data_IF_237802869830
#
_entry.id   IF_237802869830
#
_cell.length_a   1.000
_cell.length_b   1.000
_cell.length_c   1.000
_cell.angle_alpha   90.00
_cell.angle_beta   90.00
_cell.angle_gamma   90.00
#
_symmetry.space_group_name_H-M   'P 1'
#
loop_
_entity.id
_entity.type
_entity.pdbx_description
1 polymer ?
#
# COMPACT_ATOMS: atom_id res chain seq x y z
N UNK A 1 -32.90 17.56 -28.54
CA UNK A 1 -31.79 17.05 -29.22
C UNK A 1 -30.73 17.23 -27.95
N UNK A 2 -30.15 16.19 -27.46
CA UNK A 2 -28.99 16.04 -26.35
C UNK A 2 -27.56 16.09 -27.01
N UNK A 3 -27.11 17.46 -27.22
CA UNK A 3 -25.72 17.57 -27.62
C UNK A 3 -25.00 16.80 -26.50
N UNK A 4 -24.70 15.75 -27.05
CA UNK A 4 -23.43 14.63 -26.72
C UNK A 4 -22.37 15.83 -26.56
N UNK A 5 -21.63 15.66 -25.46
CA UNK A 5 -20.15 16.36 -25.34
C UNK A 5 -19.06 15.36 -26.45
N UNK A 6 -18.57 15.93 -26.87
CA UNK A 6 -17.59 14.66 -27.74
C UNK A 6 -16.66 14.65 -27.07
N UNK A 7 -16.59 12.94 -26.63
CA UNK A 7 -16.08 12.12 -25.91
C UNK A 7 -14.48 11.77 -26.54
N UNK A 8 -13.28 12.60 -26.43
CA UNK A 8 -12.10 12.82 -27.63
C UNK A 8 -11.74 11.64 -26.62
N UNK A 9 -12.30 10.23 -26.95
CA UNK A 9 -11.24 9.26 -26.76
C UNK A 9 -10.06 8.70 -27.02
N UNK A 10 -9.08 8.38 -26.42
CA UNK A 10 -8.00 8.11 -27.56
C UNK A 10 -8.14 6.58 -28.53
N UNK A 11 -7.07 6.65 -29.38
CA UNK A 11 -7.12 5.70 -30.46
C UNK A 11 -6.21 3.96 -29.49
N UNK A 12 -6.84 3.23 -30.14
CA UNK A 12 -6.57 1.78 -29.28
C UNK A 12 -5.04 1.82 -29.34
N UNK A 13 -4.26 2.52 -30.09
CA UNK A 13 -2.80 2.12 -30.08
C UNK A 13 -2.05 3.32 -28.95
N UNK A 14 -2.90 4.62 -29.15
CA UNK A 14 -2.37 5.81 -27.91
C UNK A 14 -3.05 5.40 -26.40
N UNK A 15 -4.29 4.60 -26.58
CA UNK A 15 -4.61 4.12 -24.81
C UNK A 15 -3.66 3.17 -24.36
N UNK A 16 -3.08 1.98 -24.98
CA UNK A 16 -2.51 1.10 -24.65
C UNK A 16 -0.83 1.75 -24.27
N UNK A 17 0.06 2.95 -25.32
CA UNK A 17 0.95 3.86 -24.73
C UNK A 17 0.76 4.47 -23.31
N UNK A 18 -0.24 4.97 -23.09
CA UNK A 18 -0.33 6.19 -22.26
C UNK A 18 -0.40 5.00 -20.72
N UNK A 19 -1.44 3.78 -20.93
CA UNK A 19 -1.50 2.96 -20.08
C UNK A 19 -0.12 1.95 -19.62
N UNK A 20 0.66 1.49 -20.61
CA UNK A 20 2.06 1.27 -20.22
C UNK A 20 2.98 1.91 -19.67
N UNK A 21 2.93 3.56 -20.02
CA UNK A 21 3.61 4.32 -19.62
C UNK A 21 3.30 4.83 -17.75
N UNK A 22 2.01 4.53 -17.21
CA UNK A 22 1.64 4.70 -16.25
C UNK A 22 1.92 3.49 -15.28
N UNK A 23 1.84 2.64 -16.00
CA UNK A 23 1.70 1.12 -15.52
C UNK A 23 3.06 0.72 -15.21
N UNK A 24 4.51 0.90 -15.84
CA UNK A 24 5.45 1.28 -15.88
C UNK A 24 5.67 1.82 -14.17
N UNK A 25 5.38 3.20 -14.39
CA UNK A 25 5.67 3.93 -12.94
C UNK A 25 5.02 3.24 -11.61
N UNK A 26 3.80 2.85 -12.02
CA UNK A 26 2.87 1.88 -10.74
C UNK A 26 3.76 0.92 -10.43
N UNK A 27 4.43 0.12 -11.43
CA UNK A 27 5.12 -1.23 -10.94
C UNK A 27 6.44 -0.58 -9.97
N UNK A 28 7.15 0.64 -10.44
CA UNK A 28 8.52 0.91 -9.94
C UNK A 28 7.79 1.45 -8.36
N UNK A 29 6.97 2.31 -8.44
CA UNK A 29 6.41 2.55 -7.05
C UNK A 29 6.26 1.80 -5.94
N UNK A 30 5.47 -0.07 -6.89
CA UNK A 30 5.46 -0.93 -5.92
C UNK A 30 6.47 -1.80 -5.21
N UNK A 31 7.59 -1.63 -6.63
CA UNK A 31 8.93 -2.06 -6.10
C UNK A 31 9.65 -1.61 -5.46
N UNK A 32 9.70 -0.37 -5.16
CA UNK A 32 10.27 0.63 -4.30
C UNK A 32 10.00 0.59 -3.05
N UNK A 33 8.65 0.46 -2.61
CA UNK A 33 7.72 0.50 -1.67
C UNK A 33 8.31 -0.82 -0.59
N UNK A 34 8.56 -2.09 -1.18
CA UNK A 34 8.58 -2.97 -0.52
C UNK A 34 10.11 -3.63 -0.65
N UNK A 35 10.82 -2.92 -1.21
CA UNK A 35 12.82 -3.44 -1.15
C UNK A 35 12.95 -3.53 -0.34
N UNK A 36 12.87 -2.47 0.44
CA UNK A 36 13.13 -2.52 1.90
C UNK A 36 13.43 -3.68 3.12
N UNK A 37 12.02 -4.88 2.73
CA UNK A 37 12.26 -5.89 3.27
C UNK A 37 13.43 -6.76 3.02
N UNK A 38 13.86 -6.85 1.80
CA UNK A 38 14.58 -7.10 1.10
C UNK A 38 15.80 -6.85 1.72
N UNK A 39 16.15 -5.55 1.38
CA UNK A 39 17.30 -4.84 1.54
C UNK A 39 17.85 -5.42 3.30
N UNK A 40 16.09 -5.15 4.39
CA UNK A 40 16.99 -5.04 5.76
C UNK A 40 17.97 -5.82 6.15
N UNK A 41 18.41 -6.80 5.68
CA UNK A 41 19.56 -7.76 6.74
C UNK A 41 20.97 -7.02 6.55
N UNK A 42 20.93 -6.65 4.97
CA UNK A 42 22.40 -5.56 4.77
C UNK A 42 22.07 -4.00 4.94
N UNK A 43 21.14 -3.30 5.17
CA UNK A 43 20.99 -2.18 5.80
C UNK A 43 21.36 -2.22 7.41
N UNK A 44 20.77 -3.08 7.85
CA UNK A 44 20.89 -3.54 9.32
C UNK A 44 22.35 -3.53 9.40
N UNK A 45 23.35 -4.04 8.91
CA UNK A 45 24.35 -4.74 9.61
C UNK A 45 25.44 -3.59 8.85
N UNK A 46 25.09 -2.85 7.52
CA UNK A 46 26.17 -1.43 6.91
C UNK A 46 25.83 -0.37 8.66
N UNK A 47 25.16 -0.22 8.36
CA UNK A 47 24.57 0.89 9.23
C UNK A 47 23.91 1.00 11.20
N UNK A 48 24.70 -0.80 11.27
CA UNK A 48 23.86 -0.67 12.70
C UNK A 48 22.94 -0.34 13.01
N UNK A 49 21.81 -0.81 12.55
CA UNK A 49 20.33 -0.40 12.68
C UNK A 49 19.96 -1.52 13.66
N UNK A 50 18.80 -0.40 15.12
CA UNK A 50 18.35 -1.27 15.58
C UNK A 50 17.34 -1.64 15.04
N UNK A 51 16.12 -2.01 15.46
CA UNK A 51 14.91 -2.85 15.07
C UNK A 51 14.02 -1.87 15.06
N UNK A 52 13.98 -0.50 15.75
CA UNK A 52 13.49 0.58 15.59
C UNK A 52 13.99 1.50 14.56
N UNK A 53 15.00 1.42 14.34
CA UNK A 53 15.39 2.22 13.40
C UNK A 53 15.07 1.54 11.57
N UNK A 54 15.13 0.17 11.53
CA UNK A 54 14.20 -0.31 10.52
C UNK A 54 13.47 -0.16 10.58
N UNK A 55 12.64 0.08 11.53
CA UNK A 55 11.10 0.00 11.16
C UNK A 55 10.43 1.35 10.92
N UNK A 56 11.69 2.56 11.46
CA UNK A 56 11.53 4.09 10.77
C UNK A 56 11.72 4.12 9.46
N UNK A 57 13.04 3.45 8.94
CA UNK A 57 13.53 3.63 7.94
C UNK A 57 12.35 3.08 6.80
N UNK A 58 11.51 1.84 6.95
CA UNK A 58 10.94 1.68 6.12
C UNK A 58 9.53 2.44 6.18
N UNK A 59 8.34 2.61 7.49
CA UNK A 59 7.96 3.55 7.65
C UNK A 59 8.48 4.99 7.23
N UNK A 60 9.01 5.56 6.88
CA UNK A 60 9.50 6.92 6.57
C UNK A 60 8.63 7.32 5.02
N UNK A 61 9.00 6.06 4.13
CA UNK A 61 8.42 6.24 2.53
C UNK A 61 7.06 6.22 2.76
N UNK A 62 5.83 5.15 3.64
CA UNK A 62 4.70 5.50 3.99
C UNK A 62 3.86 7.14 4.84
N UNK A 63 5.01 7.43 5.48
CA UNK A 63 4.73 8.65 6.20
C UNK A 63 4.96 9.74 5.23
N UNK A 64 5.42 9.46 4.02
CA UNK A 64 5.82 10.14 2.88
C UNK A 64 4.55 10.27 2.12
N UNK A 65 4.33 8.58 1.79
CA UNK A 65 2.91 8.12 0.79
C UNK A 65 1.83 8.79 1.47
N UNK A 66 2.00 8.90 2.92
CA UNK A 66 0.55 9.17 3.82
C UNK A 66 0.32 11.18 3.65
N UNK A 67 1.23 11.49 3.72
CA UNK A 67 1.58 13.15 3.99
C UNK A 67 0.98 13.60 2.37
N UNK A 68 1.01 12.97 1.42
CA UNK A 68 0.45 13.35 0.04
C UNK A 68 -1.16 12.90 -0.18
N UNK A 69 -1.82 11.93 0.56
CA UNK A 69 -3.33 11.72 0.21
C UNK A 69 -4.26 12.41 0.24
N UNK A 70 -4.54 13.65 1.03
CA UNK A 70 -5.64 14.37 1.14
C UNK A 70 -5.25 15.64 0.35
N UNK A 71 -3.68 15.94 -0.29
CA UNK A 71 -4.04 17.16 -0.98
C UNK A 71 -4.08 16.70 -2.65
N UNK A 72 -3.57 15.29 -2.71
CA UNK A 72 -3.31 14.81 -4.21
C UNK A 72 -4.69 14.67 -4.67
N UNK A 73 -5.79 14.49 -4.42
CA UNK A 73 -7.34 14.26 -4.94
C UNK A 73 -7.46 15.87 -5.50
N UNK A 74 -7.16 16.89 -4.95
CA UNK A 74 -7.18 18.56 -5.24
C UNK A 74 -6.45 18.49 -6.17
N UNK A 75 -4.78 17.97 -5.83
CA UNK A 75 -3.83 18.58 -7.64
C UNK A 75 -4.24 18.03 -8.73
N UNK A 76 -4.95 16.74 -8.54
CA UNK A 76 -5.15 15.79 -9.40
C UNK A 76 -5.93 16.69 -10.02
N UNK A 77 -7.48 16.59 -9.64
CA UNK A 77 -8.60 17.87 -10.37
C UNK A 77 -8.01 19.36 -10.90
N UNK A 78 -7.35 19.45 -10.18
CA UNK A 78 -6.69 21.12 -10.72
C UNK A 78 -5.46 20.86 -12.18
N UNK A 79 -4.65 20.53 -11.73
CA UNK A 79 -3.38 20.23 -12.94
C UNK A 79 -3.55 19.12 -13.77
N UNK A 80 -4.36 18.06 -13.12
CA UNK A 80 -4.57 16.50 -13.81
C UNK A 80 -3.73 15.76 -13.94
N UNK A 81 -3.61 14.88 -14.34
CA UNK A 81 -3.06 13.53 -13.74
C UNK A 81 -1.38 13.68 -14.68
N UNK A 82 -1.03 13.94 -15.72
CA UNK A 82 -0.05 14.27 -16.39
C UNK A 82 1.42 14.84 -15.35
N UNK A 83 0.67 16.38 -15.16
CA UNK A 83 1.45 17.17 -14.89
C UNK A 83 2.02 17.32 -13.19
N UNK A 84 1.01 16.40 -12.53
CA UNK A 84 1.01 16.31 -10.42
C UNK A 84 1.75 14.46 -11.03
N UNK A 85 1.65 13.22 -11.50
CA UNK A 85 2.97 12.55 -11.84
C UNK A 85 4.05 12.67 -12.07
N UNK A 86 4.34 14.15 -13.02
CA UNK A 86 5.52 14.31 -13.57
C UNK A 86 6.58 15.08 -12.55
N UNK A 87 5.53 15.86 -11.24
CA UNK A 87 6.34 16.37 -10.21
C UNK A 87 6.47 15.74 -9.25
N UNK A 88 5.79 14.46 -8.90
CA UNK A 88 5.80 13.53 -8.13
C UNK A 88 7.16 12.79 -8.61
N UNK A 89 7.23 11.94 -10.16
CA UNK A 89 8.51 11.16 -10.47
C UNK A 89 9.57 11.87 -10.41
N UNK A 90 9.82 13.43 -10.40
CA UNK A 90 11.07 14.22 -10.14
C UNK A 90 11.75 13.83 -8.86
N UNK A 91 10.71 14.01 -8.13
CA UNK A 91 10.52 14.23 -5.77
C UNK A 91 11.17 12.53 -6.50
N UNK A 92 10.35 11.41 -6.93
CA UNK A 92 10.91 10.29 -6.79
C UNK A 92 12.18 9.95 -6.80
N UNK A 93 12.63 10.77 -8.51
CA UNK A 93 14.29 10.17 -8.57
C UNK A 93 15.29 10.83 -8.10
N UNK A 94 14.82 11.73 -7.45
CA UNK A 94 15.55 12.88 -6.04
C UNK A 94 15.53 11.57 -5.04
N UNK A 95 14.38 11.37 -4.41
CA UNK A 95 14.54 10.38 -3.76
C UNK A 95 15.29 9.12 -3.86
N UNK A 96 15.18 8.23 -4.77
CA UNK A 96 15.81 7.08 -5.10
C UNK A 96 17.68 7.34 -5.28
N UNK A 97 17.82 8.74 -5.79
CA UNK A 97 19.20 9.10 -5.88
C UNK A 97 19.83 9.90 -4.53
N UNK A 98 18.95 10.16 -3.89
CA UNK A 98 19.78 10.73 -2.25
C UNK A 98 19.65 9.09 -1.54
N UNK A 99 18.93 8.27 -1.72
CA UNK A 99 18.88 6.92 -1.05
C UNK A 99 20.47 6.08 -1.77
N UNK A 100 20.66 6.56 -2.72
CA UNK A 100 21.97 5.80 -3.45
C UNK A 100 22.77 6.16 -3.07
N UNK A 101 22.99 8.02 -2.41
CA UNK A 101 24.19 8.45 -1.62
C UNK A 101 24.48 8.50 -0.51
N UNK A 102 23.45 8.06 0.33
CA UNK A 102 23.63 7.96 1.47
C UNK A 102 24.16 7.39 2.81
N UNK A 103 24.74 7.59 3.34
CA UNK A 103 25.91 7.08 3.98
C UNK A 103 25.72 7.49 5.57
N UNK A 104 24.67 7.96 5.82
CA UNK A 104 23.70 7.92 7.45
C UNK A 104 22.36 7.56 7.41
N UNK A 105 22.11 6.70 8.38
CA UNK A 105 20.42 6.85 8.76
C UNK A 105 19.66 8.13 8.14
N UNK A 106 19.93 9.18 9.23
CA UNK A 106 19.04 10.46 8.69
C UNK A 106 19.45 10.82 6.87
N UNK A 107 20.29 9.98 6.15
CA UNK A 107 20.04 10.43 4.85
C UNK A 107 19.35 9.61 4.14
N UNK A 108 19.42 8.06 4.64
CA UNK A 108 18.15 6.90 4.03
C UNK A 108 17.42 7.34 4.64
N UNK A 109 16.66 7.96 5.72
CA UNK A 109 15.72 8.30 5.90
C UNK A 109 14.47 9.35 5.15
N UNK A 110 15.69 10.33 5.25
CA UNK A 110 14.68 11.77 4.14
C UNK A 110 14.94 10.91 2.94
N UNK A 111 15.54 9.87 2.39
CA UNK A 111 15.58 9.79 1.07
C UNK A 111 14.06 8.44 0.93
N UNK A 112 13.89 7.96 1.94
CA UNK A 112 12.50 6.98 2.07
C UNK A 112 11.53 7.98 1.70
N UNK A 113 11.38 8.89 2.57
CA UNK A 113 10.09 9.70 2.79
C UNK A 113 10.15 10.32 1.47
N UNK A 114 11.32 10.63 1.11
CA UNK A 114 10.93 11.64 -0.53
C UNK A 114 10.42 10.90 -1.80
N UNK A 115 10.80 9.55 -1.66
CA UNK A 115 10.58 8.44 -2.53
C UNK A 115 8.64 8.14 -1.84
N UNK A 116 8.47 8.09 -0.93
CA UNK A 116 7.18 7.36 -0.41
C UNK A 116 6.03 9.28 -0.81
N UNK A 117 6.66 10.24 -1.06
CA UNK A 117 5.86 11.94 -1.54
C UNK A 117 5.81 11.30 -3.03
N UNK A 118 7.27 10.93 -3.45
CA UNK A 118 6.98 10.98 -4.91
C UNK A 118 6.53 9.99 -6.31
N UNK A 119 6.50 8.81 -5.12
CA UNK A 119 5.34 7.86 -5.44
C UNK A 119 4.01 7.37 -5.37
N UNK A 120 3.45 8.51 -4.35
CA UNK A 120 2.30 8.23 -4.18
C UNK A 120 1.02 8.48 -5.20
N UNK A 121 1.74 9.63 -6.25
CA UNK A 121 0.44 9.56 -7.25
C UNK A 121 0.33 8.71 -8.39
N UNK A 122 1.86 7.69 -8.58
CA UNK A 122 1.39 6.78 -9.61
C UNK A 122 0.18 5.84 -10.00
N UNK A 123 -0.65 5.31 -8.68
CA UNK A 123 -2.12 5.07 -8.66
C UNK A 123 -3.22 5.85 -9.15
N UNK A 124 -3.58 6.90 -8.40
CA UNK A 124 -4.77 8.02 -8.51
C UNK A 124 -4.53 8.59 -9.50
N UNK A 125 -3.45 8.85 -10.28
CA UNK A 125 -3.60 9.53 -11.27
C UNK A 125 -3.74 8.92 -12.55
N UNK A 126 -3.47 7.71 -12.90
CA UNK A 126 -3.79 7.26 -14.38
C UNK A 126 -4.97 6.62 -14.21
N UNK A 127 -5.94 6.58 -12.66
CA UNK A 127 -7.09 6.15 -12.43
C UNK A 127 -8.05 7.01 -12.71
N UNK A 128 -7.46 8.58 -12.76
CA UNK A 128 -8.36 9.74 -13.05
C UNK A 128 -7.94 9.99 -14.15
N UNK A 129 -7.35 10.00 -14.77
CA UNK A 129 -7.09 10.23 -16.06
C UNK A 129 -7.65 9.19 -16.78
N UNK A 130 -7.98 7.71 -16.85
CA UNK A 130 -8.59 7.23 -17.76
C UNK A 130 -9.95 7.19 -17.82
N UNK A 131 -10.74 8.18 -16.14
CA UNK A 131 -12.39 7.81 -16.50
C UNK A 131 -12.65 9.14 -17.71
N UNK A 132 -11.26 9.62 -18.40
CA UNK A 132 -12.02 10.69 -20.05
C UNK A 132 -10.81 10.45 -20.69
N UNK A 133 -10.21 9.60 -20.93
CA UNK A 133 -9.36 8.99 -21.92
C UNK A 133 -9.83 8.10 -22.65
N UNK A 134 -10.28 6.81 -21.48
CA UNK A 134 -10.49 5.48 -22.23
C UNK A 134 -12.15 5.45 -22.42
N UNK A 135 -12.80 4.68 -23.44
CA UNK A 135 -13.97 4.13 -23.42
C UNK A 135 -14.66 3.54 -21.87
N UNK A 136 -15.48 3.57 -21.66
CA UNK A 136 -15.89 2.96 -20.14
C UNK A 136 -15.14 1.55 -20.23
N UNK A 137 -15.86 0.37 -21.27
CA UNK A 137 -15.48 -0.62 -21.13
C UNK A 137 -14.17 -1.27 -21.21
N UNK A 138 -13.11 -0.07 -21.49
CA UNK A 138 -11.84 -0.17 -21.17
C UNK A 138 -10.88 0.30 -20.03
N UNK A 139 -11.96 1.28 -19.24
CA UNK A 139 -11.62 2.14 -17.83
C UNK A 139 -11.25 0.67 -16.67
N UNK A 140 -12.24 0.19 -17.07
CA UNK A 140 -12.69 -1.30 -15.84
C UNK A 140 -11.31 -2.39 -16.09
N UNK A 141 -11.07 -2.59 -17.49
CA UNK A 141 -9.79 -3.36 -17.36
C UNK A 141 -8.36 -2.54 -16.81
N UNK A 142 -8.44 -1.17 -17.73
CA UNK A 142 -7.26 -1.08 -17.18
C UNK A 142 -7.10 -0.66 -15.97
N UNK A 143 -7.76 -0.42 -15.01
CA UNK A 143 -7.68 -0.17 -13.35
C UNK A 143 -7.63 -1.52 -12.81
N UNK A 144 -7.76 -2.70 -13.00
CA UNK A 144 -7.51 -4.14 -13.15
C UNK A 144 -6.47 -4.37 -13.31
N UNK A 145 -5.87 -4.28 -14.29
CA UNK A 145 -4.65 -4.57 -14.95
C UNK A 145 -3.77 -3.90 -14.10
N UNK A 146 -4.21 -2.43 -13.84
CA UNK A 146 -3.24 -1.73 -12.80
C UNK A 146 -2.86 -2.24 -11.67
N UNK A 147 -3.65 -2.61 -11.06
CA UNK A 147 -3.60 -3.52 -9.60
C UNK A 147 -2.72 -4.88 -9.32
N UNK A 148 -2.77 -5.08 -10.70
CA UNK A 148 -1.97 -6.46 -11.06
C UNK A 148 -0.57 -6.27 -11.43
N UNK A 149 -0.10 -5.06 -12.21
CA UNK A 149 1.28 -4.43 -12.49
C UNK A 149 1.36 -3.96 -10.98
N UNK A 150 1.37 -3.88 -9.95
CA UNK A 150 1.41 -3.61 -8.98
C UNK A 150 1.76 -4.77 -7.85
N UNK A 151 0.72 -5.49 -7.73
CA UNK A 151 1.48 -6.84 -7.48
C UNK A 151 2.53 -6.89 -7.82
N UNK A 152 3.25 -7.40 -9.42
CA UNK A 152 4.07 -7.81 -9.69
C UNK A 152 5.38 -7.27 -9.88
N UNK A 153 5.19 -5.66 -9.10
CA UNK A 153 6.17 -4.75 -8.40
C UNK A 153 6.71 -5.33 -7.18
N UNK A 154 5.63 -5.83 -6.33
CA UNK A 154 5.77 -6.65 -5.26
C UNK A 154 7.10 -7.33 -5.37
N UNK A 155 6.33 -8.31 -6.29
CA UNK A 155 6.77 -9.98 -6.27
C UNK A 155 8.54 -9.33 -6.94
N UNK A 156 8.62 -8.18 -7.88
CA UNK A 156 9.99 -8.24 -8.00
C UNK A 156 10.73 -7.54 -7.66
N UNK A 157 10.24 -7.03 -5.90
CA UNK A 157 11.41 -6.40 -5.49
C UNK A 157 12.17 -7.26 -4.04
N UNK A 158 11.39 -8.56 -3.91
CA UNK A 158 11.73 -10.03 -3.50
C UNK A 158 12.99 -10.61 -3.99
N UNK A 159 13.08 -11.74 -4.45
CA UNK A 159 14.07 -12.45 -4.84
C UNK A 159 14.83 -12.08 -6.09
N UNK A 160 14.16 -11.21 -7.37
CA UNK A 160 14.79 -10.41 -7.95
C UNK A 160 15.75 -9.94 -7.44
N UNK A 161 15.49 -9.00 -6.44
CA UNK A 161 16.63 -8.24 -5.85
C UNK A 161 17.52 -8.99 -4.99
N UNK A 162 17.02 -10.18 -4.66
CA UNK A 162 18.23 -10.73 -3.82
C UNK A 162 19.23 -11.00 -4.50
N UNK A 163 19.00 -11.43 -5.88
CA UNK A 163 19.76 -12.27 -6.88
C UNK A 163 20.93 -11.36 -7.29
N UNK A 164 19.97 -10.05 -7.63
CA UNK A 164 21.16 -8.86 -7.73
C UNK A 164 22.02 -8.14 -6.40
N UNK A 165 21.72 -8.51 -5.32
CA UNK A 165 22.43 -7.48 -4.46
C UNK A 165 23.82 -8.40 -4.44
N UNK A 166 24.22 -9.43 -4.72
CA UNK A 166 25.64 -9.81 -4.33
C UNK A 166 26.57 -9.42 -5.84
N UNK A 167 25.80 -9.09 -6.83
CA UNK A 167 26.36 -8.52 -7.96
C UNK A 167 26.42 -7.14 -8.12
N UNK A 168 25.87 -5.93 -7.91
CA UNK A 168 25.70 -4.61 -7.79
C UNK A 168 25.69 -3.89 -6.55
N UNK A 169 25.57 -4.83 -5.73
CA UNK A 169 24.95 -3.76 -3.93
C UNK A 169 23.99 -2.99 -4.48
N UNK A 170 23.17 -2.55 -2.94
CA UNK A 170 21.81 -2.07 -2.77
C UNK A 170 22.45 0.09 -3.53
N UNK A 171 23.54 0.11 -3.46
CA UNK A 171 23.54 1.69 -3.72
C UNK A 171 23.57 1.51 -5.69
N UNK A 172 24.32 0.85 -6.37
CA UNK A 172 24.04 0.69 -7.90
C UNK A 172 22.61 0.33 -8.46
N UNK A 173 21.86 -0.61 -7.65
CA UNK A 173 20.69 -0.78 -7.71
C UNK A 173 19.63 0.03 -7.63
N UNK A 174 19.93 1.18 -7.07
CA UNK A 174 19.29 2.27 -6.63
C UNK A 174 19.55 3.20 -7.51
N UNK A 175 20.57 3.70 -8.43
CA UNK A 175 20.85 4.12 -9.55
C UNK A 175 20.15 3.93 -10.52
N UNK A 176 20.18 2.38 -10.67
CA UNK A 176 19.51 1.70 -11.73
C UNK A 176 17.81 2.04 -11.38
N UNK A 177 17.05 2.04 -10.46
CA UNK A 177 16.12 2.16 -9.81
C UNK A 177 15.73 3.86 -10.18
N UNK A 178 16.70 4.52 -9.71
CA UNK A 178 16.49 6.10 -10.36
C UNK A 178 16.53 6.95 -11.85
N UNK A 179 17.11 5.43 -12.25
CA UNK A 179 17.14 5.69 -14.27
C UNK A 179 15.90 5.36 -14.76
N UNK A 180 15.05 4.08 -14.23
CA UNK A 180 13.52 3.63 -14.34
C UNK A 180 12.91 4.52 -14.20
N UNK A 181 12.84 5.29 -12.71
CA UNK A 181 11.88 6.31 -12.33
C UNK A 181 12.24 7.61 -13.80
N UNK A 182 12.87 7.81 -13.85
CA UNK A 182 13.31 8.90 -15.10
C UNK A 182 12.56 8.48 -16.16
N UNK A 183 12.92 6.86 -16.75
CA UNK A 183 12.54 6.87 -17.74
C UNK A 183 10.94 6.60 -18.17
N UNK A 184 10.19 5.94 -16.87
CA UNK A 184 9.09 6.19 -16.46
C UNK A 184 8.73 7.67 -16.63
N UNK A 185 9.03 8.51 -16.29
CA UNK A 185 9.18 10.42 -16.35
C UNK A 185 8.96 10.39 -17.54
N UNK A 186 9.65 10.12 -18.32
CA UNK A 186 9.55 10.46 -19.68
C UNK A 186 8.69 9.78 -20.66
N UNK A 187 8.24 8.22 -20.04
CA UNK A 187 7.30 8.34 -21.22
C UNK A 187 5.96 8.66 -20.65
N UNK A 188 5.87 8.88 -19.79
CA UNK A 188 4.59 9.83 -19.18
C UNK A 188 4.95 11.31 -19.88
N UNK A 189 5.65 11.77 -19.58
CA UNK A 189 5.75 12.72 -20.82
C UNK A 189 5.24 13.07 -21.99
N UNK A 190 5.67 12.22 -22.67
CA UNK A 190 5.30 11.71 -23.90
C UNK A 190 4.18 11.44 -24.70
N UNK A 191 3.73 10.46 -23.70
CA UNK A 191 2.47 9.80 -24.27
C UNK A 191 1.45 10.32 -23.61
N UNK A 192 1.23 10.73 -21.81
CA UNK A 192 0.18 11.04 -21.23
C UNK A 192 -0.51 12.32 -21.91
N UNK A 193 -1.67 12.41 -22.66
CA UNK A 193 -2.33 13.98 -23.06
C UNK A 193 -2.36 14.64 -21.90
N UNK A 194 -2.71 15.88 -22.38
CA UNK A 194 -2.90 16.97 -21.91
C UNK A 194 -4.09 17.34 -21.15
N UNK A 195 -3.75 18.05 -20.04
CA UNK A 195 -5.23 18.23 -19.06
C UNK A 195 -6.14 18.93 -19.54
N UNK A 196 -7.23 18.96 -20.15
CA UNK A 196 -7.73 20.29 -20.40
C UNK A 196 -8.98 20.27 -18.91
N UNK A 197 -8.69 21.59 -18.55
CA UNK A 197 -9.47 22.10 -17.11
C UNK A 197 -10.51 22.22 -18.11
N UNK A 198 -11.96 21.92 -17.93
CA UNK A 198 -13.37 21.96 -18.31
C UNK A 198 -13.69 23.35 -17.23
N UNK A 199 -13.22 24.48 -17.45
CA UNK A 199 -14.09 25.48 -16.99
C UNK A 199 -14.80 25.18 -16.40
N UNK A 200 -15.04 25.03 -14.63
CA UNK A 200 -16.63 24.46 -14.39
C UNK A 200 -17.86 25.74 -14.65
N UNK A 201 -18.43 24.76 -15.76
CA UNK A 201 -20.16 25.71 -15.67
C UNK A 201 -20.59 26.20 -14.55
N UNK A 202 -20.51 27.40 -14.64
CA UNK A 202 -21.02 28.07 -13.59
C UNK A 202 -21.95 28.47 -13.79
N UNK A 203 -22.69 27.61 -13.15
CA UNK A 203 -24.01 27.35 -12.97
C UNK A 203 -24.45 26.41 -11.58
N UNK A 204 -23.90 26.55 -10.86
CA UNK A 204 -24.73 25.52 -9.19
C UNK A 204 -23.62 27.32 -8.07
N UNK A 205 -25.07 27.92 -7.57
CA UNK A 205 -24.81 28.71 -6.35
C UNK A 205 -23.62 28.29 -5.48
N UNK A 206 -23.21 29.49 -4.35
CA UNK A 206 -22.55 28.74 -3.13
C UNK A 206 -22.72 27.62 -2.39
N UNK A 207 -22.84 26.34 -3.15
CA UNK A 207 -23.23 25.47 -1.93
C UNK A 207 -21.85 25.18 -1.81
N UNK A 208 -21.33 25.03 -0.39
CA UNK A 208 -20.09 24.94 0.26
C UNK A 208 -20.09 23.72 0.17
N UNK A 209 -18.86 22.97 -1.10
CA UNK A 209 -18.74 21.75 -1.38
C UNK A 209 -18.35 21.06 0.16
N UNK A 210 -19.28 19.71 0.03
CA UNK A 210 -18.71 19.05 1.85
C UNK A 210 -17.56 18.87 1.80
N UNK A 211 -16.81 19.53 2.97
CA UNK A 211 -15.59 18.97 3.33
C UNK A 211 -14.89 17.62 3.67
N UNK A 212 -13.60 17.52 4.10
CA UNK A 212 -13.20 16.78 4.65
C UNK A 212 -13.83 16.44 5.51
N UNK A 213 -14.50 16.98 6.80
CA UNK A 213 -15.31 17.01 8.06
C UNK A 213 -16.45 16.20 7.97
N UNK A 214 -17.11 16.01 6.54
CA UNK A 214 -18.34 15.50 6.97
C UNK A 214 -17.91 13.62 6.32
N UNK A 215 -16.56 13.32 5.74
CA UNK A 215 -16.58 12.04 6.10
C UNK A 215 -15.55 11.84 7.25
N UNK A 216 -15.18 12.15 7.94
CA UNK A 216 -14.47 11.58 9.10
C UNK A 216 -15.59 11.62 10.31
N UNK A 217 -16.65 12.33 10.20
CA UNK A 217 -18.03 12.30 11.17
C UNK A 217 -19.01 11.36 11.10
N UNK A 218 -18.19 10.68 9.56
CA UNK A 218 -19.53 9.26 8.98
C UNK A 218 -19.52 7.98 9.80
N UNK A 219 -20.49 7.67 10.47
CA UNK A 219 -20.89 6.61 11.47
C UNK A 219 -19.92 5.41 10.89
N UNK A 220 -20.04 5.18 9.57
CA UNK A 220 -19.35 3.78 8.72
C UNK A 220 -18.03 4.08 8.60
N UNK A 221 -17.23 5.38 8.12
CA UNK A 221 -16.21 5.99 8.56
C UNK A 221 -15.48 5.95 9.39
N UNK A 222 -15.80 5.99 10.51
CA UNK A 222 -15.61 5.82 12.12
C UNK A 222 -15.21 4.34 12.30
N UNK A 223 -16.15 3.76 11.90
CA UNK A 223 -16.40 1.81 12.32
C UNK A 223 -15.15 2.03 11.65
N UNK A 224 -14.93 2.07 10.44
CA UNK A 224 -13.85 1.25 9.68
C UNK A 224 -12.24 2.06 9.48
N UNK A 225 -12.29 2.58 10.41
CA UNK A 225 -10.79 3.82 10.62
C UNK A 225 -10.19 2.53 11.45
N UNK A 226 -10.45 2.79 12.53
CA UNK A 226 -9.23 1.78 13.40
C UNK A 226 -8.89 0.00 12.08
N UNK A 227 -10.03 -0.28 11.72
CA UNK A 227 -9.42 -1.61 11.06
C UNK A 227 -8.68 -1.02 10.07
N UNK A 228 -9.14 -0.44 9.25
CA UNK A 228 -7.52 0.65 8.10
C UNK A 228 -6.61 0.66 8.53
N UNK A 229 -6.24 1.42 10.00
CA UNK A 229 -4.85 1.48 10.68
C UNK A 229 -4.31 0.29 11.19
N UNK A 230 -4.91 -0.01 11.54
CA UNK A 230 -4.34 -1.65 12.66
C UNK A 230 -4.19 -2.72 11.73
N UNK A 231 -5.07 -2.76 10.86
CA UNK A 231 -5.45 -4.57 9.96
C UNK A 231 -4.77 -3.96 8.68
N UNK A 232 -5.27 -3.35 7.66
CA UNK A 232 -4.42 -2.92 6.34
C UNK A 232 -3.59 -2.67 6.49
N UNK A 233 -3.42 -1.80 7.19
CA UNK A 233 -2.12 -1.01 7.34
C UNK A 233 -0.91 -1.89 7.88
N UNK A 234 -1.81 -2.03 9.12
CA UNK A 234 -0.23 -3.71 9.70
C UNK A 234 -0.47 -5.09 8.38
N UNK A 235 -0.75 -4.88 8.10
CA UNK A 235 -0.78 -6.63 6.83
C UNK A 235 -0.05 -5.75 6.36
N UNK A 236 0.07 -4.53 5.70
CA UNK A 236 0.95 -4.05 4.47
C UNK A 236 2.56 -4.02 5.36
N UNK A 237 2.49 -3.77 6.92
CA UNK A 237 3.84 -3.19 7.22
C UNK A 237 4.23 -4.90 7.68
N UNK A 238 3.88 -5.79 7.97
CA UNK A 238 4.09 -7.05 8.04
C UNK A 238 4.56 -7.37 6.43
N UNK A 239 3.89 -7.30 5.59
CA UNK A 239 4.09 -7.85 3.99
C UNK A 239 5.08 -7.14 3.75
N UNK A 240 5.88 -5.56 3.85
CA UNK A 240 6.75 -5.13 3.32
C UNK A 240 8.11 -4.72 4.12
N UNK A 241 7.74 -5.10 5.55
CA UNK A 241 8.82 -5.49 6.17
C UNK A 241 9.17 -6.38 7.21
N UNK A 242 8.32 -6.67 8.15
CA UNK A 242 8.49 -7.19 9.61
C UNK A 242 8.40 -8.88 8.99
N UNK A 243 7.88 -9.82 8.14
CA UNK A 243 8.32 -10.95 7.60
C UNK A 243 9.83 -11.54 7.85
N UNK A 244 10.17 -10.62 6.71
CA UNK A 244 11.89 -10.55 6.63
C UNK A 244 12.46 -10.60 7.92
N UNK A 245 12.61 -9.82 9.04
CA UNK A 245 13.48 -10.04 9.82
C UNK A 245 12.40 -11.19 10.51
N UNK A 246 10.96 -11.52 10.92
CA UNK A 246 10.96 -12.56 11.78
C UNK A 246 11.53 -13.84 11.06
N UNK A 247 11.52 -13.54 9.77
CA UNK A 247 11.84 -15.47 9.65
C UNK A 247 13.23 -15.88 9.77
N UNK A 248 14.11 -14.50 9.65
CA UNK A 248 16.04 -14.07 9.69
C UNK A 248 15.97 -14.80 11.18
N UNK A 249 15.51 -14.01 12.06
CA UNK A 249 15.91 -13.73 13.56
C UNK A 249 15.31 -14.29 14.28
N UNK A 250 13.83 -15.02 14.21
CA UNK A 250 13.11 -15.75 14.84
C UNK A 250 12.93 -17.44 14.19
N UNK A 251 13.08 -17.47 13.34
CA UNK A 251 12.79 -18.57 12.30
C UNK A 251 14.22 -19.40 11.85
N UNK A 252 15.08 -18.46 12.03
CA UNK A 252 16.27 -18.55 11.50
C UNK A 252 17.11 -18.91 9.94
N UNK A 253 16.07 -18.42 9.19
CA UNK A 253 16.19 -18.42 8.01
C UNK A 253 17.95 -17.99 7.44
N UNK A 254 18.14 -18.02 6.22
CA UNK A 254 19.26 -17.47 5.58
C UNK A 254 18.60 -16.05 4.85
N UNK A 255 19.23 -15.39 4.45
CA UNK A 255 18.76 -13.86 3.49
C UNK A 255 17.99 -14.37 2.15
N UNK A 256 18.60 -15.44 1.67
CA UNK A 256 17.70 -15.96 0.41
C UNK A 256 16.90 -16.83 0.97
N UNK A 257 16.84 -17.36 1.74
CA UNK A 257 15.04 -18.11 2.32
C UNK A 257 14.20 -17.10 2.88
N UNK A 258 14.73 -15.80 3.19
CA UNK A 258 13.62 -15.28 3.70
C UNK A 258 13.10 -14.54 2.67
N UNK A 259 13.91 -14.20 1.46
CA UNK A 259 13.48 -13.60 0.17
C UNK A 259 12.63 -14.97 -0.81
N UNK A 260 12.97 -15.94 -0.47
CA UNK A 260 12.13 -16.70 -1.58
C UNK A 260 10.68 -17.15 -0.63
N UNK A 261 10.64 -16.93 0.69
CA UNK A 261 9.67 -17.03 1.51
C UNK A 261 9.08 -15.57 0.78
N UNK A 262 9.41 -14.23 0.86
CA UNK A 262 8.71 -13.41 1.03
C UNK A 262 8.14 -13.53 -0.87
N UNK A 263 8.89 -14.02 -1.36
CA UNK A 263 8.64 -13.93 -3.03
C UNK A 263 7.04 -14.80 -3.16
N UNK A 264 7.18 -15.79 -2.46
CA UNK A 264 6.13 -16.66 -2.35
C UNK A 264 4.46 -16.35 -1.91
N UNK A 265 4.96 -16.03 -0.71
CA UNK A 265 4.08 -15.45 -0.09
C UNK A 265 3.17 -13.62 -1.08
N UNK A 266 4.21 -13.08 -1.64
CA UNK A 266 3.86 -11.97 -2.97
C UNK A 266 2.89 -12.72 -3.93
N UNK A 267 2.95 -13.98 -4.22
CA UNK A 267 2.89 -14.47 -5.16
C UNK A 267 1.14 -15.26 -4.62
N UNK A 268 1.12 -15.83 -3.36
CA UNK A 268 0.03 -15.86 -2.89
C UNK A 268 -1.14 -14.53 -2.64
N UNK A 269 -0.44 -13.34 -2.38
CA UNK A 269 -1.45 -12.08 -2.11
C UNK A 269 -1.92 -12.01 -3.99
N UNK A 270 -1.34 -12.31 -4.59
CA UNK A 270 -1.48 -11.83 -5.64
C UNK A 270 -3.04 -12.79 -6.11
N UNK A 271 -2.62 -13.89 -5.70
CA UNK A 271 -3.74 -14.52 -6.54
C UNK A 271 -4.75 -14.30 -5.82
N UNK A 272 -4.74 -14.39 -4.59
CA UNK A 272 -5.47 -13.99 -3.39
C UNK A 272 -6.60 -13.20 -4.07
N UNK A 273 -6.02 -11.58 -4.43
CA UNK A 273 -6.47 -10.58 -5.03
C UNK A 273 -7.38 -10.85 -5.60
N UNK A 274 -6.43 -11.98 -7.20
CA UNK A 274 -7.04 -11.99 -8.41
C UNK A 274 -8.67 -13.02 -7.89
N UNK A 275 -8.17 -14.02 -6.84
CA UNK A 275 -9.94 -14.84 -6.29
C UNK A 275 -10.75 -14.13 -6.03
N UNK A 276 -10.76 -13.41 -4.93
CA UNK A 276 -11.47 -12.20 -4.79
C UNK A 276 -11.66 -11.41 -5.93
N UNK A 277 -11.67 -11.00 -6.71
CA UNK A 277 -11.91 -9.76 -8.29
C UNK A 277 -13.04 -11.12 -9.07
N UNK A 278 -12.74 -12.61 -8.62
CA UNK A 278 -13.57 -13.17 -9.35
C UNK A 278 -14.57 -13.76 -8.64
N UNK A 279 -14.43 -13.93 -7.39
CA UNK A 279 -15.21 -14.25 -6.18
C UNK A 279 -16.16 -13.18 -5.79
N UNK A 280 -15.85 -12.28 -5.37
CA UNK A 280 -16.91 -11.23 -4.85
C UNK A 280 -18.13 -10.97 -5.61
N UNK A 281 -18.54 -10.85 -6.83
CA UNK A 281 -19.25 -10.33 -7.36
C UNK A 281 -20.73 -11.91 -7.50
N UNK A 282 -19.95 -12.74 -7.94
CA UNK A 282 -20.85 -13.99 -7.17
C UNK A 282 -21.35 -14.34 -5.85
N UNK A 283 -20.45 -13.52 -4.89
CA UNK A 283 -20.94 -13.94 -3.34
C UNK A 283 -21.47 -12.35 -3.06
N UNK A 284 -21.54 -11.31 -3.36
CA UNK A 284 -22.61 -10.32 -3.36
C UNK A 284 -23.73 -10.62 -4.20
N UNK A 285 -24.24 -11.05 -5.40
CA UNK A 285 -25.61 -11.83 -6.14
C UNK A 285 -25.93 -12.43 -5.04
N UNK A 286 -25.27 -13.33 -3.80
CA UNK A 286 -25.75 -14.24 -3.38
C UNK A 286 -26.42 -13.98 -1.50
N UNK A 287 -26.04 -12.12 -1.66
CA UNK A 287 -26.72 -11.60 -0.34
C UNK A 287 -25.51 -11.84 0.63
N UNK A 288 -23.81 -11.67 -0.01
CA UNK A 288 -22.63 -11.80 1.45
C UNK A 288 -22.31 -10.34 0.77
N UNK A 289 -23.06 -9.24 1.96
CA UNK A 289 -22.05 -7.82 2.16
C UNK A 289 -20.51 -8.00 1.86
N UNK A 290 -19.67 -6.96 1.76
CA UNK A 290 -18.10 -7.03 2.28
C UNK A 290 -18.51 -7.00 3.84
N UNK A 291 -19.02 -6.28 4.72
CA UNK A 291 -18.68 -6.12 6.06
C UNK A 291 -18.84 -7.58 6.63
N UNK A 292 -20.35 -8.20 6.06
CA UNK A 292 -20.33 -9.85 6.31
C UNK A 292 -18.94 -10.58 6.27
N UNK A 293 -18.19 -10.75 5.27
CA UNK A 293 -17.22 -11.14 4.47
C UNK A 293 -15.87 -11.01 5.81
N UNK A 294 -16.01 -9.42 5.82
CA UNK A 294 -14.97 -8.99 6.78
C UNK A 294 -15.06 -9.53 8.09
N UNK A 295 -16.16 -9.34 8.80
CA UNK A 295 -16.51 -10.16 10.29
C UNK A 295 -16.47 -11.57 10.35
N UNK A 296 -17.07 -12.43 9.04
CA UNK A 296 -16.40 -14.04 9.53
C UNK A 296 -15.13 -14.64 9.00
N UNK A 297 -14.19 -13.21 8.13
CA UNK A 297 -12.76 -14.10 7.63
C UNK A 297 -11.62 -13.60 8.31
N UNK A 298 -12.11 -11.91 8.70
CA UNK A 298 -10.75 -11.47 9.89
C UNK A 298 -10.40 -12.57 10.79
N UNK A 299 -11.19 -13.17 12.11
CA UNK A 299 -10.56 -14.25 13.05
C UNK A 299 -9.81 -15.07 12.66
N UNK A 300 -9.63 -15.59 11.16
CA UNK A 300 -8.79 -16.36 10.76
C UNK A 300 -7.53 -16.28 10.92
N UNK A 301 -7.42 -14.39 10.28
CA UNK A 301 -5.72 -13.65 10.62
C UNK A 301 -5.32 -13.90 11.81
N UNK A 302 -6.42 -13.74 12.70
CA UNK A 302 -5.54 -13.08 14.79
C UNK A 302 -5.49 -14.75 15.15
N UNK A 303 -6.16 -15.79 14.38
CA UNK A 303 -5.70 -17.38 14.96
C UNK A 303 -4.44 -17.24 14.31
N UNK A 304 -3.83 -17.46 13.13
CA UNK A 304 -3.07 -17.73 12.36
C UNK A 304 -1.49 -16.26 12.58
N UNK A 305 -1.79 -15.17 13.03
CA UNK A 305 -0.80 -14.83 12.96
C UNK A 305 -0.58 -15.02 14.87
N UNK A 306 -1.43 -15.36 15.94
CA UNK A 306 -1.53 -16.13 17.26
C UNK A 306 -0.55 -17.68 16.87
N UNK A 307 -0.79 -18.60 16.24
CA UNK A 307 0.02 -19.78 16.30
C UNK A 307 2.02 -19.14 15.61
N UNK A 308 1.90 -18.25 14.80
CA UNK A 308 2.87 -17.81 14.33
C UNK A 308 3.76 -17.44 15.56
N UNK A 309 3.11 -15.99 16.42
CA UNK A 309 3.79 -15.81 17.94
C UNK A 309 4.01 -16.95 18.82
N UNK A 310 2.89 -18.04 18.95
CA UNK A 310 3.37 -19.08 20.00
C UNK A 310 4.27 -20.04 19.66
N UNK A 311 4.66 -20.70 18.40
CA UNK A 311 5.38 -21.35 17.78
C UNK A 311 6.59 -20.88 17.86
N UNK A 312 6.87 -19.28 17.57
CA UNK A 312 8.20 -18.89 17.81
C UNK A 312 9.36 -19.06 16.46
N UNK A 313 10.54 -19.84 17.53
CA UNK A 313 11.53 -20.24 16.31
C UNK A 313 11.02 -22.17 15.92
N UNK A 314 10.00 -22.35 16.97
CA UNK A 314 10.00 -24.19 16.59
C UNK A 314 9.00 -24.18 14.98
N UNK A 315 8.12 -22.65 14.98
CA UNK A 315 7.81 -23.11 13.37
C UNK A 315 8.61 -23.79 12.33
N UNK A 316 9.97 -22.89 12.61
CA UNK A 316 11.22 -23.60 11.22
C UNK A 316 11.07 -23.35 9.72
N UNK A 317 11.15 -24.21 9.12
CA UNK A 317 10.92 -24.01 7.70
C UNK A 317 9.43 -23.92 7.03
N UNK A 318 8.11 -23.68 8.40
CA UNK A 318 7.05 -23.74 7.86
C UNK A 318 6.41 -22.22 8.07
N UNK A 319 7.50 -21.04 8.71
CA UNK A 319 7.78 -20.08 8.97
C UNK A 319 6.77 -19.06 8.01
N UNK A 320 7.46 -19.30 5.97
CA UNK A 320 7.23 -18.38 5.25
C UNK A 320 5.67 -18.62 4.89
N UNK A 321 5.16 -20.11 5.12
CA UNK A 321 3.73 -20.58 4.48
C UNK A 321 2.80 -20.14 5.57
N UNK A 322 3.14 -19.91 6.79
CA UNK A 322 2.81 -19.61 7.65
C UNK A 322 2.27 -18.02 7.76
N UNK A 323 3.36 -17.29 8.04
CA UNK A 323 3.11 -15.93 6.95
C UNK A 323 2.41 -16.06 6.17
N UNK A 324 2.59 -16.61 4.69
CA UNK A 324 1.24 -16.18 3.90
C UNK A 324 0.27 -16.67 3.54
N UNK A 325 0.27 -17.85 4.48
CA UNK A 325 -1.39 -17.82 5.16
C UNK A 325 -2.11 -16.47 6.01
N UNK A 326 -1.56 -16.44 6.35
CA UNK A 326 -1.86 -15.27 7.51
C UNK A 326 -1.56 -13.53 6.87
N UNK A 327 -1.10 -13.15 5.51
CA UNK A 327 -1.08 -12.54 4.85
C UNK A 327 -2.29 -12.61 3.91
N UNK A 328 -3.24 -13.82 3.41
CA UNK A 328 -3.92 -14.26 2.97
C UNK A 328 -5.41 -14.08 3.39
N UNK A 329 -5.25 -14.58 4.51
CA UNK A 329 -6.67 -14.45 5.56
C UNK A 329 -6.29 -13.28 5.50
N UNK A 330 -5.41 -12.13 6.17
CA UNK A 330 -5.80 -10.60 6.03
C UNK A 330 -6.49 -9.69 4.49
N UNK A 331 -6.66 -10.76 3.64
CA UNK A 331 -7.36 -9.98 2.61
C UNK A 331 -8.10 -9.43 2.40
N UNK A 332 -9.43 -10.30 3.06
CA UNK A 332 -10.86 -9.73 3.51
C UNK A 332 -10.54 -8.28 3.70
N UNK A 333 -9.88 -7.78 4.41
CA UNK A 333 -10.04 -6.36 4.78
C UNK A 333 -10.16 -5.52 3.23
N UNK A 334 -9.00 -6.06 2.21
CA UNK A 334 -9.38 -5.47 0.81
C UNK A 334 -10.99 -5.15 0.52
N UNK A 335 -11.59 -5.61 0.95
CA UNK A 335 -13.35 -5.46 0.36
C UNK A 335 -13.82 -4.36 1.36
N UNK A 336 -13.20 -3.75 2.34
CA UNK A 336 -13.28 -2.21 2.98
C UNK A 336 -13.70 -1.12 1.86
N UNK A 337 -12.36 -1.20 0.91
CA UNK A 337 -11.67 -0.27 -0.06
C UNK A 337 -13.14 0.37 -0.52
N UNK A 338 -13.43 -0.67 -1.41
CA UNK A 338 -15.16 -0.03 -2.29
C UNK A 338 -15.93 -0.08 -1.51
N UNK A 339 -16.39 -0.65 0.19
CA UNK A 339 -17.29 -0.50 0.65
C UNK A 339 -17.51 0.76 1.12
N UNK A 340 -16.45 1.39 1.65
CA UNK A 340 -16.09 2.55 2.02
C UNK A 340 -16.61 3.91 1.39
N UNK A 341 -16.17 3.12 -0.26
CA UNK A 341 -16.50 4.54 -1.11
C UNK A 341 -18.19 4.63 -1.86
N UNK A 342 -18.33 3.57 -1.66
CA UNK A 342 -20.06 2.99 -1.87
C UNK A 342 -20.82 3.59 -0.31
N UNK A 343 -20.60 4.10 0.48
CA UNK A 343 -20.80 4.14 1.52
C UNK A 343 -21.66 5.94 1.65
N UNK A 344 -20.60 6.64 1.01
CA UNK A 344 -20.73 7.81 0.44
C UNK A 344 -21.39 8.39 -1.20
N UNK A 345 -21.85 9.62 -0.59
CA UNK A 345 -22.37 9.92 -2.08
C UNK A 345 -21.13 10.50 -3.17
N UNK A 346 -21.45 10.36 -4.38
CA UNK A 346 -20.74 10.09 -5.59
C UNK A 346 -19.54 11.53 -5.44
N UNK A 347 -20.16 12.67 -5.12
CA UNK A 347 -19.10 13.72 -4.81
C UNK A 347 -18.05 13.49 -3.19
N UNK A 348 -18.72 12.70 -2.47
CA UNK A 348 -17.80 12.88 -1.80
C UNK A 348 -16.70 11.45 -1.45
N UNK A 349 -17.56 10.34 -2.55
CA UNK A 349 -16.65 8.82 -2.42
C UNK A 349 -15.12 9.45 -2.72
N UNK A 350 -14.62 9.81 -3.67
CA UNK A 350 -13.31 10.49 -3.70
C UNK A 350 -12.28 10.98 -2.17
N UNK A 351 -13.24 11.78 -1.81
CA UNK A 351 -12.52 12.25 -0.59
C UNK A 351 -12.59 11.18 0.98
N UNK A 352 -13.65 10.26 0.76
CA UNK A 352 -13.79 9.05 1.46
C UNK A 352 -12.59 8.16 1.27
N UNK A 353 -12.32 8.08 -0.40
CA UNK A 353 -11.38 6.79 -0.12
C UNK A 353 -9.75 7.66 0.04
N UNK A 354 -9.29 8.48 0.15
CA UNK A 354 -8.42 9.54 0.12
C UNK A 354 -8.02 9.52 1.45
N UNK A 355 -9.08 9.50 2.52
CA UNK A 355 -8.93 9.75 3.93
C UNK A 355 -8.48 8.42 4.70
N UNK A 356 -9.50 7.38 3.75
CA UNK A 356 -8.96 5.57 3.70
C UNK A 356 -7.83 5.48 3.57
N UNK A 357 -7.19 6.06 2.58
CA UNK A 357 -5.89 5.76 2.26
C UNK A 357 -5.08 6.06 2.85
N UNK A 358 -5.20 7.56 3.37
CA UNK A 358 -4.08 8.31 4.52
C UNK A 358 -4.25 7.28 5.68
N UNK A 359 -5.15 6.64 6.43
CA UNK A 359 -5.79 6.01 7.55
C UNK A 359 -4.42 4.41 7.45
N UNK A 360 -4.86 3.91 6.11
CA UNK A 360 -3.75 2.77 5.79
C UNK A 360 -2.56 2.72 6.00
N UNK A 361 -1.59 3.83 5.10
CA UNK A 361 -0.22 4.74 4.86
C UNK A 361 0.19 4.95 6.14
N UNK A 362 -0.90 5.80 6.75
CA UNK A 362 -0.36 6.20 8.58
C UNK A 362 -0.14 5.00 9.41
N UNK A 363 -1.70 4.10 8.86
CA UNK A 363 -0.91 3.28 10.14
C UNK A 363 0.11 1.79 9.32
N UNK A 364 0.60 1.68 8.27
CA UNK A 364 1.84 1.12 8.13
C UNK A 364 3.05 1.52 8.72
N UNK A 365 3.12 3.25 8.50
CA UNK A 365 4.28 3.89 9.04
C UNK A 365 4.19 3.56 10.57
N UNK A 366 3.20 3.68 11.54
CA UNK A 366 2.60 3.72 13.28
C UNK A 366 3.28 1.80 13.42
N UNK A 367 2.84 1.61 12.45
CA UNK A 367 3.02 -0.08 13.17
C UNK A 367 4.27 -0.74 13.02
N UNK A 368 4.69 -0.18 11.55
CA UNK A 368 6.44 -0.70 11.19
C UNK A 368 7.04 -0.19 12.36
N UNK A 369 7.20 1.39 12.50
CA UNK A 369 7.76 1.94 13.48
C UNK A 369 7.69 1.63 15.29
N UNK A 370 5.92 1.51 15.56
CA UNK A 370 5.83 1.01 16.86
C UNK A 370 6.07 -0.67 17.40
N UNK A 371 6.69 -1.59 16.34
CA UNK A 371 6.65 -2.84 16.18
C UNK A 371 8.44 -2.77 16.81
N UNK A 372 9.12 -1.99 15.76
CA UNK A 372 10.51 -1.96 15.93
C UNK A 372 10.56 -1.00 17.65
N UNK A 373 10.19 -0.34 17.80
CA UNK A 373 10.20 0.23 19.38
C UNK A 373 10.08 -0.59 20.16
N UNK A 374 8.76 -1.52 19.90
CA UNK A 374 8.80 -2.51 20.76
C UNK A 374 9.57 -3.89 21.10
N UNK A 375 10.16 -3.97 20.08
CA UNK A 375 11.74 -4.56 20.18
C UNK A 375 12.83 -4.37 20.62
N UNK A 376 13.30 -3.48 20.37
CA UNK A 376 13.75 -2.89 20.71
C UNK A 376 13.50 -2.31 22.87
N UNK A 377 12.47 -1.92 23.07
CA UNK A 377 12.44 -1.81 24.42
C UNK A 377 12.36 -3.17 25.21
N UNK A 378 11.85 -4.06 24.77
CA UNK A 378 11.49 -5.40 25.27
C UNK A 378 13.71 -5.57 25.54
N UNK A 379 14.40 -5.76 24.64
CA UNK A 379 15.50 -5.83 24.87
C UNK A 379 16.46 -5.21 25.55
N UNK A 380 15.86 -3.64 25.72
CA UNK A 380 16.47 -2.76 27.03
C UNK A 380 16.34 -3.37 28.18
N UNK A 381 14.92 -3.92 28.04
CA UNK A 381 14.75 -4.69 29.31
C UNK A 381 15.74 -6.09 29.69
N UNK A 382 16.07 -6.53 29.14
CA UNK A 382 16.86 -7.86 29.02
C UNK A 382 16.35 -8.87 28.51
N UNK A 383 15.50 -9.04 27.45
CA UNK A 383 14.53 -10.17 27.20
C UNK A 383 15.46 -10.67 25.89
N UNK A 384 15.74 -12.44 25.35
CA UNK A 384 15.89 -12.49 24.45
C UNK A 384 15.18 -11.75 23.28
N UNK A 385 15.75 -12.26 22.35
CA UNK A 385 15.71 -11.37 20.89
C UNK A 385 14.41 -11.97 20.39
N UNK A 386 14.15 -13.68 20.22
CA UNK A 386 12.91 -14.27 19.97
C UNK A 386 12.00 -13.94 21.21
N UNK A 387 11.70 -13.38 22.36
CA UNK A 387 10.92 -13.19 22.94
C UNK A 387 10.61 -12.21 22.89
N UNK A 388 11.52 -10.99 22.62
CA UNK A 388 11.02 -9.53 21.91
C UNK A 388 10.37 -9.75 21.13
N UNK A 389 10.43 -9.79 19.83
CA UNK A 389 9.67 -9.87 18.65
C UNK A 389 8.56 -10.54 18.95
N UNK A 390 8.30 -11.72 19.95
CA UNK A 390 7.00 -12.43 19.86
C UNK A 390 6.06 -11.51 20.92
N UNK A 391 6.67 -10.76 21.58
CA UNK A 391 6.11 -9.59 22.45
C UNK A 391 5.32 -8.66 21.58
N UNK A 392 6.59 -8.30 20.69
CA UNK A 392 6.02 -7.05 20.12
C UNK A 392 5.10 -7.09 18.91
N UNK A 393 4.91 -8.82 18.51
CA UNK A 393 3.81 -9.27 17.72
C UNK A 393 2.34 -9.63 18.40
N UNK A 394 2.53 -9.81 19.43
CA UNK A 394 1.59 -9.82 20.81
C UNK A 394 0.52 -8.25 20.67
N UNK A 395 1.41 -7.34 20.87
CA UNK A 395 1.20 -6.11 21.12
C UNK A 395 0.32 -5.79 19.62
N UNK A 396 0.57 -5.79 18.64
CA UNK A 396 0.36 -6.05 17.46
C UNK A 396 -1.01 -6.77 17.18
N UNK A 397 -0.94 -7.58 17.68
CA UNK A 397 -2.22 -8.82 17.63
C UNK A 397 -3.47 -8.00 18.63
N UNK A 398 -2.75 -7.63 19.49
CA UNK A 398 -3.82 -6.98 20.82
C UNK A 398 -4.80 -5.71 19.82
N UNK A 399 -3.85 -5.09 19.30
CA UNK A 399 -4.56 -3.51 18.18
C UNK A 399 -5.24 -3.97 17.32
N UNK A 400 -4.69 -5.03 16.72
CA UNK A 400 -5.72 -5.64 16.11
C UNK A 400 -7.09 -5.91 15.79
N UNK A 401 -7.14 -6.90 16.68
CA UNK A 401 -8.26 -7.51 17.74
C UNK A 401 -9.23 -6.50 18.47
N UNK A 402 -8.76 -5.57 18.84
CA UNK A 402 -9.07 -4.40 19.25
C UNK A 402 -9.96 -3.70 18.55
N UNK A 403 -9.17 -3.45 17.09
CA UNK A 403 -10.26 -2.55 16.05
C UNK A 403 -11.27 -3.48 15.48
N UNK A 404 -10.77 -5.03 15.73
CA UNK A 404 -11.93 -5.35 15.06
C UNK A 404 -12.95 -5.71 15.72
N UNK A 405 -13.51 -5.82 16.77
CA UNK A 405 -14.19 -5.69 18.24
C UNK A 405 -14.45 -4.64 18.28
N UNK A 406 -14.39 -3.46 17.92
CA UNK A 406 -14.86 -1.98 18.05
C UNK A 406 -15.45 -1.97 16.24
N UNK A 407 -15.23 -2.51 15.38
CA UNK A 407 -15.97 -2.59 14.31
C UNK A 407 -16.92 -3.43 14.10
N UNK A 408 -17.14 -4.78 15.31
CA UNK A 408 -18.46 -5.45 15.53
C UNK A 408 -19.50 -4.81 15.97
N UNK A 409 -18.72 -3.90 17.52
CA UNK A 409 -19.56 -3.03 18.36
C UNK A 409 -20.51 -1.89 17.76
N UNK A 410 -19.63 -1.58 16.38
CA UNK A 410 -20.30 -0.06 15.98
C UNK A 410 -21.19 -0.52 14.90
N UNK A 411 -20.71 -1.52 14.01
CA UNK A 411 -21.81 -2.67 13.03
C UNK A 411 -23.16 -2.87 13.76
N UNK A 412 -23.35 -3.16 15.07
CA UNK A 412 -24.61 -3.78 15.60
C UNK A 412 -25.53 -3.20 15.66
N UNK A 413 -24.56 -1.24 16.04
CA UNK A 413 -25.58 -0.49 15.95
C UNK A 413 -26.12 0.27 15.34
N UNK A 414 -25.37 0.32 13.97
CA UNK A 414 -25.70 0.62 12.76
C UNK A 414 -26.64 0.26 11.96
N UNK A 415 -27.30 -1.20 12.74
CA UNK A 415 -28.30 -1.90 11.89
C UNK A 415 -29.37 -2.19 12.90
N UNK A 416 -29.74 -1.76 14.05
CA UNK A 416 -30.53 -1.76 14.86
C UNK A 416 -31.73 -0.67 13.78
N UNK A 417 -33.14 -1.19 13.79
CA UNK A 417 -33.97 -0.59 13.10
C UNK A 417 -34.41 0.28 13.90
N UNK A 418 -34.50 2.39 13.36
CA UNK A 418 -35.06 2.92 13.71
C UNK A 418 -36.71 3.13 14.00
#
# INVERSE_FOLDING_TARGET
>A
MTDSVPTNHLSRRNAILVFVAFAFAYFLSALIRAITATLSPTLTQEFALSAQDLGLLAGGYFLGFAATQLPLGTWLDRHGPKKVVLYFLLVAVLGCVAFAMADSFSGLLLARFLSGVGLSACLMAPLTGYRRWFAANSQMRASSWMLMIGSFGMVASTLPVQWLMPLVGWRVLFWGLAALVLLAMLMVAWQAPHWQTVAAATDSGPAAKPGYGAVWRHPYFRSMAPMAFFIYGGQVAMQTLWVTPWMIRVAGFSPLQAAVGLFWLNVAMLTSFWAWGMAYPWLARRGHTADRLISHGMPLSFILLALIIVAGSGIGVWAAVAWALYCMSCTFISLAQPAVAMAFPSNLAGRALSSYNLLIFAGVFAVQWGIGLAIDGFRALGWQEVSAFQMAMTIYLLFTVAAYAYFLTTKSHNQAPS
#
